data_IF_897852340236
#
_entry.id   IF_897852340236
#
_cell.length_a   1.000
_cell.length_b   1.000
_cell.length_c   1.000
_cell.angle_alpha   90.00
_cell.angle_beta   90.00
_cell.angle_gamma   90.00
#
_symmetry.space_group_name_H-M   'P 1'
#
loop_
_entity.id
_entity.type
_entity.pdbx_description
1 polymer ?
#
# COMPACT_ATOMS: atom_id res chain seq x y z
N UNK A 1 6.01 6.79 -10.08
CA UNK A 1 6.84 6.72 -9.93
C UNK A 1 7.71 7.02 -11.35
N UNK A 2 7.37 6.18 -12.20
CA UNK A 2 8.22 6.21 -13.21
C UNK A 2 8.33 7.74 -14.19
N UNK A 3 7.52 8.57 -14.27
CA UNK A 3 7.54 9.79 -14.71
C UNK A 3 8.26 10.93 -13.99
N UNK A 4 8.34 10.81 -13.06
CA UNK A 4 8.70 12.34 -11.33
C UNK A 4 9.91 11.67 -10.88
N UNK A 5 10.28 10.40 -11.03
CA UNK A 5 11.66 9.54 -10.49
C UNK A 5 12.26 9.37 -11.25
N UNK A 6 12.17 8.50 -12.41
CA UNK A 6 13.18 8.03 -13.59
C UNK A 6 13.10 8.57 -14.37
N UNK A 7 12.16 9.40 -14.85
CA UNK A 7 12.27 10.43 -16.21
C UNK A 7 12.38 11.63 -16.57
N UNK A 8 11.70 12.25 -15.15
CA UNK A 8 12.02 13.83 -15.09
C UNK A 8 12.58 14.12 -14.01
N UNK A 9 12.75 13.48 -13.20
CA UNK A 9 13.65 13.44 -11.97
C UNK A 9 13.32 14.81 -11.03
N UNK A 10 11.68 15.13 -11.07
CA UNK A 10 11.20 15.78 -10.38
C UNK A 10 11.07 15.64 -9.11
N UNK A 11 11.06 14.73 -8.48
CA UNK A 11 11.09 13.77 -7.07
C UNK A 11 12.39 12.66 -6.77
N UNK A 12 12.95 12.69 -5.71
CA UNK A 12 14.01 11.91 -5.72
C UNK A 12 13.23 10.45 -4.71
N UNK A 13 13.77 9.56 -5.20
CA UNK A 13 13.32 7.97 -4.75
C UNK A 13 13.46 8.30 -3.11
N UNK A 14 14.05 8.72 -2.45
CA UNK A 14 14.20 8.28 -0.81
C UNK A 14 12.74 9.72 -0.40
N UNK A 15 12.36 10.19 -1.12
CA UNK A 15 11.17 11.81 -1.01
C UNK A 15 10.18 10.62 -1.47
N UNK A 16 10.18 9.55 -2.60
CA UNK A 16 8.93 8.61 -2.53
C UNK A 16 8.92 7.94 -1.77
N UNK A 17 9.82 7.35 -1.02
CA UNK A 17 9.61 6.31 -0.09
C UNK A 17 9.16 7.49 1.24
N UNK A 18 9.35 8.24 1.59
CA UNK A 18 8.65 9.08 2.90
C UNK A 18 7.45 8.87 2.52
N UNK A 19 6.96 9.90 0.88
CA UNK A 19 5.27 10.06 0.89
C UNK A 19 4.84 8.38 0.84
N UNK A 20 5.07 7.69 0.89
CA UNK A 20 4.79 6.05 1.19
C UNK A 20 4.76 5.61 2.69
N UNK A 21 5.61 6.25 3.81
CA UNK A 21 5.75 6.12 4.88
C UNK A 21 4.80 6.98 5.59
N UNK A 22 4.37 8.08 4.88
CA UNK A 22 3.19 9.35 5.76
C UNK A 22 2.15 8.46 5.19
N UNK A 23 1.65 7.85 3.99
CA UNK A 23 0.67 7.14 3.88
C UNK A 23 0.41 5.82 5.08
N UNK A 24 1.10 5.04 5.35
CA UNK A 24 1.34 3.99 6.31
C UNK A 24 0.73 4.21 7.45
N UNK A 25 1.59 5.62 7.88
CA UNK A 25 1.01 6.42 8.97
C UNK A 25 -0.34 6.87 8.80
N UNK A 26 -0.98 7.45 8.29
CA UNK A 26 -2.43 7.68 7.84
C UNK A 26 -3.04 6.63 7.66
N UNK A 27 -2.80 5.42 7.26
CA UNK A 27 -3.47 4.00 7.54
C UNK A 27 -3.55 3.74 8.63
N UNK A 28 -2.50 3.83 9.48
CA UNK A 28 -2.55 3.90 11.15
C UNK A 28 -3.53 4.17 11.93
N UNK A 29 -3.80 5.43 11.54
CA UNK A 29 -4.88 7.00 11.95
C UNK A 29 -5.89 6.01 12.08
N UNK A 30 -6.43 5.20 11.08
CA UNK A 30 -7.85 5.00 11.02
C UNK A 30 -7.90 4.21 12.11
N UNK A 31 -9.58 4.06 12.42
CA UNK A 31 -9.35 3.34 13.48
C UNK A 31 -11.63 2.50 13.90
N UNK A 32 -11.76 1.64 14.66
CA UNK A 32 -13.09 1.11 14.07
C UNK A 32 -12.97 0.48 16.05
N UNK A 33 -13.96 1.43 16.81
CA UNK A 33 -14.68 0.12 17.65
C UNK A 33 -15.48 -0.78 17.39
N UNK A 34 -16.08 -1.85 17.87
CA UNK A 34 -16.36 -2.61 17.80
C UNK A 34 -17.44 -3.10 19.00
N UNK A 35 -18.05 -4.17 19.36
CA UNK A 35 -18.99 -4.41 20.42
C UNK A 35 -18.07 -5.20 21.24
N UNK A 36 -17.99 -5.53 22.63
CA UNK A 36 -17.17 -6.28 23.20
C UNK A 36 -16.98 -7.48 22.79
N UNK A 37 -17.98 -8.43 22.46
CA UNK A 37 -17.98 -9.75 21.87
C UNK A 37 -17.38 -9.61 20.71
N UNK A 38 -17.46 -8.93 19.90
CA UNK A 38 -16.32 -8.65 18.77
C UNK A 38 -15.08 -8.32 18.72
N UNK A 39 -15.01 -7.50 19.78
CA UNK A 39 -13.91 -6.65 19.86
C UNK A 39 -12.77 -8.32 20.10
N UNK A 40 -13.46 -9.30 20.80
CA UNK A 40 -12.73 -10.18 21.42
C UNK A 40 -12.45 -11.01 20.15
N UNK A 41 -13.32 -11.37 19.33
CA UNK A 41 -12.68 -12.03 17.79
C UNK A 41 -11.96 -11.49 17.02
N UNK A 42 -11.65 -9.80 16.89
CA UNK A 42 -10.89 -8.95 16.39
C UNK A 42 -10.13 -8.36 17.29
N UNK A 43 -9.30 -9.13 18.10
CA UNK A 43 -7.90 -8.71 18.77
C UNK A 43 -6.88 -7.72 18.13
N UNK A 44 -6.79 -6.70 18.78
CA UNK A 44 -6.04 -5.35 18.48
C UNK A 44 -6.60 -4.30 17.27
N UNK A 45 -7.61 -4.43 17.25
CA UNK A 45 -8.73 -3.40 16.73
C UNK A 45 -7.56 -3.23 15.03
N UNK A 46 -7.57 -4.69 14.74
CA UNK A 46 -7.27 -4.65 13.08
C UNK A 46 -8.23 -3.81 11.97
N UNK A 47 -7.68 -3.62 11.28
CA UNK A 47 -8.01 -2.91 9.75
C UNK A 47 -8.08 -3.58 8.55
N UNK A 48 -7.40 -4.62 8.29
CA UNK A 48 -6.92 -5.47 7.66
C UNK A 48 -6.92 -4.73 6.26
N UNK A 49 -5.77 -3.85 6.26
CA UNK A 49 -5.60 -3.08 5.27
C UNK A 49 -4.36 -3.37 4.46
N UNK A 50 -5.02 -4.39 3.20
CA UNK A 50 -3.68 -5.10 2.41
C UNK A 50 -3.29 -3.88 1.48
N UNK A 51 -2.24 -4.65 1.39
CA UNK A 51 -1.44 -3.69 -0.12
C UNK A 51 -0.53 -5.09 -0.89
N UNK A 52 -1.15 -5.45 -2.62
CA UNK A 52 -0.31 -6.26 -2.88
C UNK A 52 0.34 -5.46 -3.98
N UNK A 53 1.36 -6.38 -4.37
CA UNK A 53 2.18 -6.01 -4.86
C UNK A 53 3.10 -7.54 -5.45
N UNK A 54 3.45 -7.09 -7.18
CA UNK A 54 3.72 -8.08 -8.20
C UNK A 54 2.64 -9.06 -9.06
N UNK A 55 2.99 -10.22 -9.19
CA UNK A 55 2.02 -10.90 -9.85
C UNK A 55 2.42 -10.88 -11.48
N UNK A 56 1.67 -10.98 -11.91
CA UNK A 56 1.77 -11.02 -13.70
C UNK A 56 0.79 -9.68 -14.50
N UNK A 57 1.32 -9.85 -16.05
CA UNK A 57 0.48 -9.00 -16.36
C UNK A 57 0.29 -9.47 -17.58
N UNK A 58 -0.84 -9.32 -18.81
CA UNK A 58 -1.07 -9.75 -19.86
C UNK A 58 -0.38 -8.36 -20.66
N UNK A 59 0.49 -8.73 -22.03
CA UNK A 59 1.15 -8.09 -22.47
C UNK A 59 0.88 -8.78 -24.02
N UNK A 60 -0.09 -8.16 -24.86
CA UNK A 60 -0.72 -8.63 -26.49
C UNK A 60 -0.94 -10.34 -26.05
N UNK A 61 -2.18 -10.61 -24.70
CA UNK A 61 -2.04 -11.83 -24.56
C UNK A 61 -0.96 -12.87 -24.07
N UNK A 62 -0.08 -11.99 -23.75
CA UNK A 62 1.45 -13.10 -23.63
C UNK A 62 1.58 -12.63 -21.58
N UNK A 63 1.41 -13.30 -20.95
CA UNK A 63 1.79 -13.25 -19.50
C UNK A 63 2.95 -13.18 -19.57
N UNK A 64 3.08 -11.68 -18.74
CA UNK A 64 4.68 -10.99 -18.67
C UNK A 64 5.03 -11.05 -16.79
N UNK A 65 6.08 -10.42 -16.04
CA UNK A 65 6.24 -10.48 -14.48
C UNK A 65 5.89 -8.88 -14.83
N UNK A 66 4.88 -8.77 -13.74
CA UNK A 66 4.45 -7.36 -13.53
C UNK A 66 5.19 -6.49 -12.70
N UNK A 67 6.34 -7.02 -11.96
CA UNK A 67 7.41 -6.20 -10.82
C UNK A 67 8.20 -5.19 -11.98
#
# INVERSE_FOLDING_TARGET
YRRDVELNQTLDREHAIEMLHSCWLKLLEVNKIRSGSHSKASAGSPLYQNVTIGGQNLVDGQPMDAV
#
